data_IF_530216084520
#
_entry.id   IF_530216084520
#
_cell.length_a   1.000
_cell.length_b   1.000
_cell.length_c   1.000
_cell.angle_alpha   90.00
_cell.angle_beta   90.00
_cell.angle_gamma   90.00
#
_symmetry.space_group_name_H-M   'P 1'
#
loop_
_entity.id
_entity.type
_entity.pdbx_description
1 polymer ?
#
# COMPACT_ATOMS: atom_id res chain seq x y z
N UNK A 1 9.40 32.75 15.58
CA UNK A 1 8.88 31.33 14.97
C UNK A 1 7.91 31.99 13.68
N UNK A 2 8.39 30.84 12.45
CA UNK A 2 7.90 31.52 11.40
C UNK A 2 7.02 31.54 11.35
N UNK A 3 5.45 32.39 10.89
CA UNK A 3 4.88 31.96 10.84
C UNK A 3 3.80 31.24 9.54
N UNK A 4 4.95 30.55 8.73
CA UNK A 4 4.47 29.68 7.72
C UNK A 4 5.01 27.88 7.79
N UNK A 5 5.51 27.61 9.10
CA UNK A 5 5.78 26.08 9.03
C UNK A 5 4.59 25.30 9.22
N UNK A 6 5.31 24.54 7.93
CA UNK A 6 4.11 23.33 8.24
C UNK A 6 3.42 22.67 9.61
N UNK A 7 2.16 22.37 9.76
CA UNK A 7 1.67 22.20 11.37
C UNK A 7 0.88 20.63 10.85
N UNK A 8 0.45 20.32 9.41
CA UNK A 8 0.17 19.27 9.04
C UNK A 8 0.84 18.39 8.49
N UNK A 9 1.24 16.85 8.64
CA UNK A 9 2.53 16.05 7.49
C UNK A 9 1.71 15.56 7.15
N UNK A 10 1.67 14.97 5.57
CA UNK A 10 0.68 13.18 5.19
C UNK A 10 2.01 12.17 4.87
N UNK A 11 2.41 11.91 5.76
CA UNK A 11 3.11 10.93 6.16
C UNK A 11 3.12 9.44 5.46
N UNK A 12 3.71 8.77 4.59
CA UNK A 12 3.89 7.59 3.91
C UNK A 12 4.46 6.65 5.21
N UNK A 13 4.11 5.60 5.73
CA UNK A 13 4.50 4.86 6.19
C UNK A 13 5.71 3.57 5.53
N UNK A 14 5.28 3.72 4.92
CA UNK A 14 5.36 2.58 3.99
C UNK A 14 5.02 1.12 3.85
N UNK A 15 5.65 0.09 3.34
CA UNK A 15 4.87 -1.07 3.02
C UNK A 15 4.32 -2.11 4.59
N UNK A 16 5.00 -1.61 5.36
CA UNK A 16 4.75 -2.54 6.76
C UNK A 16 6.22 -2.28 7.86
N UNK A 17 7.24 -2.85 6.78
CA UNK A 17 8.61 -2.78 7.63
C UNK A 17 9.14 -1.59 7.85
N UNK A 18 9.45 -1.25 8.88
CA UNK A 18 10.00 -0.14 9.42
C UNK A 18 11.20 0.82 9.03
N UNK A 19 12.03 -0.20 8.29
CA UNK A 19 12.74 0.26 7.66
C UNK A 19 12.76 0.51 6.40
N UNK A 20 11.72 0.21 5.82
CA UNK A 20 11.77 1.11 4.68
C UNK A 20 10.62 2.46 4.84
N UNK A 21 10.71 3.37 6.11
CA UNK A 21 10.26 4.42 6.64
C UNK A 21 11.43 5.23 5.63
N UNK A 22 11.15 6.35 5.59
CA UNK A 22 11.95 7.74 5.11
C UNK A 22 12.73 8.49 6.35
N UNK A 23 13.89 8.46 6.18
CA UNK A 23 14.53 9.27 7.46
C UNK A 23 13.70 10.89 7.11
N UNK A 24 12.97 11.26 6.56
CA UNK A 24 12.11 12.31 6.83
C UNK A 24 10.68 12.25 7.97
N UNK A 25 9.98 10.68 7.77
CA UNK A 25 9.34 10.31 8.23
C UNK A 25 9.57 10.15 9.21
N UNK A 26 10.94 9.32 9.80
CA UNK A 26 11.43 9.13 11.13
C UNK A 26 11.45 10.57 11.89
N UNK A 27 11.88 11.32 11.36
CA UNK A 27 12.47 12.44 11.88
C UNK A 27 10.83 13.55 12.79
N UNK A 28 10.09 13.08 11.74
CA UNK A 28 8.59 13.72 12.00
C UNK A 28 8.08 12.87 13.01
N UNK A 29 7.78 11.48 13.11
CA UNK A 29 7.32 10.68 13.60
C UNK A 29 8.21 10.97 15.21
N UNK A 30 9.15 11.12 15.28
CA UNK A 30 10.03 11.36 16.51
C UNK A 30 9.71 12.99 17.68
N UNK A 31 9.07 13.84 16.72
CA UNK A 31 8.74 15.42 16.95
C UNK A 31 7.25 15.46 17.01
N UNK A 32 6.26 14.37 17.29
CA UNK A 32 4.84 14.43 16.71
C UNK A 32 4.25 14.81 17.60
N UNK A 33 3.33 15.58 18.07
CA UNK A 33 2.20 15.72 19.10
C UNK A 33 1.12 14.98 18.88
N UNK A 34 0.76 14.92 17.90
CA UNK A 34 -0.43 14.25 17.36
C UNK A 34 -0.40 13.19 16.19
N UNK A 35 -0.54 11.72 16.30
CA UNK A 35 0.21 11.01 15.43
C UNK A 35 -1.42 10.15 14.72
N UNK A 36 -2.33 11.33 13.81
CA UNK A 36 -3.32 10.00 13.20
C UNK A 36 -3.03 8.99 12.25
N UNK A 37 -3.79 8.00 12.39
CA UNK A 37 -3.11 6.61 11.52
C UNK A 37 -4.08 5.52 10.99
N UNK A 38 -3.64 4.74 10.09
CA UNK A 38 -4.97 3.96 9.95
C UNK A 38 -4.36 2.41 9.98
N UNK A 39 -5.40 1.70 9.75
CA UNK A 39 -5.16 0.19 10.41
C UNK A 39 -4.27 -0.47 9.04
N UNK A 40 -3.32 0.43 8.03
CA UNK A 40 -2.14 -0.44 7.05
C UNK A 40 -0.71 -0.34 7.94
N UNK A 41 -0.78 0.90 8.95
CA UNK A 41 0.65 1.02 9.62
C UNK A 41 0.58 -0.38 10.47
N UNK A 42 2.11 -0.47 10.36
CA UNK A 42 1.95 -1.80 10.91
C UNK A 42 2.80 -1.12 12.32
N UNK A 43 2.38 -2.54 13.85
CA UNK A 43 2.52 -2.47 14.86
C UNK A 43 4.28 -1.69 15.14
N UNK A 44 5.16 -2.67 14.31
CA UNK A 44 6.44 -2.38 14.12
C UNK A 44 7.07 -0.58 14.23
N UNK A 45 5.96 -0.08 13.33
CA UNK A 45 6.42 1.47 13.09
C UNK A 45 5.21 2.09 13.75
N UNK A 46 4.30 1.87 14.62
CA UNK A 46 3.22 2.54 15.83
C UNK A 46 3.97 2.75 16.55
N UNK A 47 5.40 1.36 17.51
CA UNK A 47 6.26 1.60 18.66
C UNK A 47 7.24 2.66 17.98
N UNK A 48 7.47 3.28 17.17
CA UNK A 48 8.21 4.62 16.97
C UNK A 48 7.69 5.72 17.25
N UNK A 49 6.40 5.61 17.88
CA UNK A 49 5.63 7.43 17.92
C UNK A 49 5.92 7.34 19.58
N UNK A 50 6.60 8.60 19.97
CA UNK A 50 6.46 8.86 21.27
C UNK A 50 5.65 8.58 22.13
N UNK A 51 5.47 8.23 23.33
CA UNK A 51 4.56 7.88 24.11
C UNK A 51 3.59 9.06 24.62
N UNK A 52 4.24 10.44 24.47
CA UNK A 52 4.13 11.46 24.74
C UNK A 52 2.74 12.43 23.71
N UNK A 53 3.05 11.50 22.11
CA UNK A 53 2.20 11.87 21.42
C UNK A 53 0.97 11.28 21.00
N UNK A 54 0.37 12.29 21.08
CA UNK A 54 -1.93 11.20 21.35
C UNK A 54 -1.97 10.96 19.47
N UNK A 55 -2.23 9.34 19.94
CA UNK A 55 -2.31 8.83 18.90
C UNK A 55 -4.19 8.72 18.65
N UNK A 56 -4.38 8.97 17.49
CA UNK A 56 -5.79 8.84 17.18
C UNK A 56 -5.80 7.82 15.75
N UNK A 57 -6.49 7.11 16.17
CA UNK A 57 -6.72 5.53 15.17
C UNK A 57 -8.11 6.48 13.78
N UNK A 58 -7.61 6.31 12.86
CA UNK A 58 -9.01 7.02 11.66
C UNK A 58 -9.16 5.23 10.87
N UNK A 59 -8.94 4.11 11.18
CA UNK A 59 -9.12 3.23 10.50
C UNK A 59 -10.76 2.96 10.76
N UNK A 60 -10.79 1.51 9.90
CA UNK A 60 -12.49 0.87 10.14
C UNK A 60 -12.31 -0.35 11.87
N UNK A 61 -12.20 -0.48 12.72
CA UNK A 61 -11.68 -0.88 13.81
C UNK A 61 -12.74 -1.89 13.76
N UNK A 62 -13.76 -1.91 13.51
CA UNK A 62 -15.35 -2.76 13.26
C UNK A 62 -16.08 -2.12 12.88
N UNK A 63 -17.33 -3.03 12.35
CA UNK A 63 -18.92 -2.75 11.53
C UNK A 63 -19.26 -1.15 12.49
N UNK A 64 -19.07 -1.18 13.56
CA UNK A 64 -19.65 0.00 14.09
C UNK A 64 -18.67 1.47 14.75
N UNK A 65 -17.85 1.46 13.94
CA UNK A 65 -16.85 2.67 14.34
C UNK A 65 -15.78 2.98 13.07
N UNK A 66 -16.55 3.23 12.00
CA UNK A 66 -15.92 3.91 11.14
C UNK A 66 -15.86 5.41 10.76
N UNK A 67 -14.71 6.05 11.08
CA UNK A 67 -13.96 7.16 10.81
C UNK A 67 -14.50 8.03 9.46
N UNK A 68 -15.64 8.64 8.42
CA UNK A 68 -15.66 8.63 7.56
C UNK A 68 -14.15 9.57 6.95
N UNK A 69 -13.94 9.78 5.78
CA UNK A 69 -13.12 10.62 5.32
C UNK A 69 -13.22 11.92 5.57
N UNK A 70 -14.42 12.59 5.45
CA UNK A 70 -14.63 13.80 5.81
C UNK A 70 -14.27 14.46 7.41
N UNK A 71 -14.79 13.03 8.53
CA UNK A 71 -14.02 13.21 10.14
C UNK A 71 -12.94 13.10 9.79
N UNK A 72 -11.84 12.28 9.34
CA UNK A 72 -10.40 12.12 9.13
C UNK A 72 -10.24 13.95 9.27
N UNK A 73 -10.53 14.36 7.83
CA UNK A 73 -10.21 15.82 7.35
C UNK A 73 -10.52 16.81 8.73
N UNK A 74 -12.00 16.80 9.00
CA UNK A 74 -12.08 17.62 10.04
C UNK A 74 -10.91 17.82 11.40
N UNK A 75 -10.87 16.18 11.72
CA UNK A 75 -9.21 16.26 12.86
C UNK A 75 -8.15 16.63 12.48
N UNK A 76 -8.13 16.42 11.13
CA UNK A 76 -6.31 17.04 10.68
C UNK A 76 -6.74 18.35 11.23
N UNK A 77 -7.34 19.48 10.72
CA UNK A 77 -7.96 20.81 10.72
C UNK A 77 -7.67 21.33 12.37
N UNK A 78 -8.74 20.54 13.21
CA UNK A 78 -8.66 20.94 14.14
C UNK A 78 -7.38 20.79 14.89
N UNK A 79 -6.98 19.68 15.21
CA UNK A 79 -5.28 19.68 15.93
C UNK A 79 -4.74 20.43 15.67
N UNK A 80 -4.51 21.08 14.03
CA UNK A 80 -3.62 22.22 13.48
C UNK A 80 -3.77 23.12 14.04
N UNK A 81 -5.07 23.68 13.87
CA UNK A 81 -5.78 25.11 14.77
C UNK A 81 -5.71 25.02 16.07
N UNK A 82 -5.49 23.87 17.27
CA UNK A 82 -4.75 24.26 18.54
C UNK A 82 -3.50 24.07 18.37
N UNK A 83 -2.69 24.24 17.05
CA UNK A 83 -1.07 24.81 17.48
C UNK A 83 -0.07 23.65 17.31
N UNK A 84 -0.91 22.55 17.44
CA UNK A 84 -0.07 21.24 17.75
C UNK A 84 0.69 20.93 15.97
N UNK A 85 1.54 20.06 16.37
CA UNK A 85 1.98 19.28 15.48
C UNK A 85 1.51 17.80 14.76
N UNK A 86 1.11 18.18 13.86
CA UNK A 86 0.10 16.89 13.55
C UNK A 86 0.80 16.15 12.47
N UNK A 87 0.97 14.49 12.71
CA UNK A 87 1.32 13.69 11.64
C UNK A 87 0.11 12.76 11.17
N UNK A 88 -0.20 12.82 9.79
CA UNK A 88 -1.14 11.97 9.48
C UNK A 88 -0.45 10.96 8.66
N UNK A 89 -0.16 9.53 9.57
CA UNK A 89 0.82 8.22 8.72
C UNK A 89 -0.26 7.30 8.17
N UNK A 90 0.19 7.16 7.24
CA UNK A 90 -0.59 6.10 5.61
C UNK A 90 0.24 5.38 5.39
N UNK A 91 -0.38 4.11 5.51
CA UNK A 91 -0.13 2.73 4.70
C UNK A 91 0.58 3.17 3.46
N UNK A 92 1.99 2.75 3.03
CA UNK A 92 2.04 3.23 1.69
C UNK A 92 2.96 4.41 1.09
N UNK A 93 2.21 4.71 0.45
CA UNK A 93 2.47 6.41 -0.18
C UNK A 93 1.56 6.96 -0.02
N UNK A 94 1.30 8.52 0.69
CA UNK A 94 0.47 9.10 0.35
C UNK A 94 -0.48 9.69 -1.00
N UNK A 95 -0.24 9.20 -1.63
CA UNK A 95 -0.93 10.20 -2.94
C UNK A 95 -1.26 8.48 -3.82
N UNK A 96 -0.58 7.52 -3.60
CA UNK A 96 -1.15 6.30 -4.48
C UNK A 96 -2.05 5.47 -3.38
N UNK A 97 -2.79 5.60 -3.75
CA UNK A 97 -4.42 5.09 -3.93
C UNK A 97 -4.86 5.39 -1.88
N UNK A 98 -3.91 6.10 -1.42
CA UNK A 98 -4.50 6.76 -0.05
C UNK A 98 -5.20 7.89 0.18
N UNK A 99 -6.23 8.22 -0.36
CA UNK A 99 -7.09 9.73 -0.67
C UNK A 99 -6.17 10.86 -0.17
N UNK A 100 -4.65 10.80 -0.45
CA UNK A 100 -3.85 11.87 0.81
C UNK A 100 -4.17 13.00 0.03
N UNK A 101 -4.46 13.49 -1.21
CA UNK A 101 -4.94 14.35 -2.53
C UNK A 101 -5.92 15.12 -1.78
N UNK A 102 -7.01 14.52 -1.08
CA UNK A 102 -8.21 15.12 -0.73
C UNK A 102 -8.01 15.70 0.70
N UNK A 103 -7.13 14.61 1.72
CA UNK A 103 -6.89 15.64 2.89
C UNK A 103 -5.99 16.92 2.63
N UNK A 104 -4.82 16.95 2.01
CA UNK A 104 -4.66 18.28 1.39
C UNK A 104 -5.04 18.91 1.24
N UNK A 105 -6.24 18.88 -0.07
CA UNK A 105 -7.17 20.17 -0.71
C UNK A 105 -7.86 20.33 0.52
N UNK A 106 -8.28 19.60 1.23
CA UNK A 106 -9.10 19.97 2.73
C UNK A 106 -8.13 21.27 3.49
N UNK A 107 -7.21 20.47 3.92
CA UNK A 107 -6.15 21.46 4.45
C UNK A 107 -6.31 22.64 3.57
N UNK A 108 -5.53 22.94 2.61
CA UNK A 108 -5.79 23.91 1.75
C UNK A 108 -6.73 24.84 1.77
N UNK A 109 -7.97 24.37 1.51
CA UNK A 109 -9.15 25.26 1.52
C UNK A 109 -9.49 25.64 3.40
N UNK A 110 -8.60 25.49 4.27
CA UNK A 110 -8.91 25.79 5.30
C UNK A 110 -7.98 26.86 6.35
N UNK A 111 -6.94 26.51 4.98
CA UNK A 111 -5.68 27.41 5.18
C UNK A 111 -4.67 27.28 5.83
N UNK A 112 -4.52 25.96 6.28
CA UNK A 112 -3.73 24.86 6.60
C UNK A 112 -2.12 24.46 6.32
N UNK A 113 -1.48 25.21 7.06
CA UNK A 113 -0.03 24.66 6.02
C UNK A 113 0.60 23.31 6.07
N UNK A 114 0.83 22.72 4.98
CA UNK A 114 0.99 21.43 5.57
C UNK A 114 1.83 21.00 4.24
N UNK A 115 2.44 19.54 4.62
CA UNK A 115 3.84 19.03 4.01
C UNK A 115 3.22 17.68 3.31
N UNK A 116 4.09 17.26 2.24
CA UNK A 116 3.64 16.05 1.60
C UNK A 116 4.67 14.89 1.42
N UNK A 117 5.35 14.19 2.71
CA UNK A 117 6.34 12.86 2.65
C UNK A 117 6.01 11.79 2.23
N UNK A 118 6.82 11.61 1.05
CA UNK A 118 6.41 10.36 0.16
C UNK A 118 6.79 9.28 1.18
N UNK A 119 6.68 8.24 0.82
CA UNK A 119 6.48 6.62 1.33
C UNK A 119 6.80 5.68 0.13
N UNK A 120 7.71 4.46 0.48
CA UNK A 120 7.69 3.20 -0.32
C UNK A 120 6.11 2.56 -0.36
N UNK A 121 5.34 3.02 -1.74
CA UNK A 121 4.22 2.32 -1.90
C UNK A 121 4.10 0.94 -2.15
N UNK A 122 3.52 0.49 -1.41
CA UNK A 122 3.02 -1.31 -1.79
C UNK A 122 3.31 -2.34 -3.05
N UNK A 123 3.18 -1.43 -4.06
CA UNK A 123 3.54 -1.87 -5.18
C UNK A 123 5.01 -2.04 -5.50
N UNK A 124 5.89 -1.16 -4.75
CA UNK A 124 7.37 -1.33 -4.98
C UNK A 124 7.95 -2.28 -3.84
N UNK A 125 7.20 -2.07 -2.57
CA UNK A 125 8.14 -2.68 -1.66
C UNK A 125 7.68 -4.22 -1.55
N UNK A 126 6.58 -4.40 -1.77
CA UNK A 126 6.11 -6.11 -1.67
C UNK A 126 6.44 -6.33 -2.99
N UNK A 127 6.87 -6.19 -4.22
CA UNK A 127 6.90 -6.66 -5.05
C UNK A 127 8.71 -6.68 -5.16
N UNK A 128 9.25 -6.36 -4.76
CA UNK A 128 10.57 -6.06 -4.30
C UNK A 128 10.97 -7.23 -3.17
N UNK A 129 10.37 -7.08 -2.29
CA UNK A 129 10.14 -8.43 -1.49
C UNK A 129 9.71 -10.10 -1.73
N UNK A 130 9.17 -9.94 -2.96
CA UNK A 130 8.71 -11.04 -3.42
C UNK A 130 9.48 -11.32 -4.38
N UNK A 131 10.92 -10.64 -4.66
CA UNK A 131 11.38 -11.10 -5.55
C UNK A 131 11.28 -10.79 -7.14
N UNK A 132 10.23 -9.82 -7.42
CA UNK A 132 9.36 -9.79 -8.57
C UNK A 132 10.07 -7.98 -8.52
N UNK A 133 10.95 -7.64 -9.59
CA UNK A 133 11.41 -6.10 -10.39
C UNK A 133 9.44 -6.26 -11.55
N UNK A 134 9.48 -4.86 -11.22
CA UNK A 134 8.48 -4.38 -12.08
C UNK A 134 8.82 -4.20 -13.33
N UNK A 135 9.99 -3.97 -13.80
CA UNK A 135 10.29 -3.91 -14.58
C UNK A 135 11.21 -4.46 -15.17
N UNK A 136 11.74 -4.70 -16.71
CA UNK A 136 12.82 -5.95 -16.71
C UNK A 136 12.98 -5.59 -18.42
N UNK A 137 14.05 -5.54 -18.60
CA UNK A 137 14.49 -4.92 -20.11
C UNK A 137 14.62 -6.57 -20.61
N UNK A 138 13.32 -6.28 -21.68
CA UNK A 138 12.62 -7.73 -22.98
C UNK A 138 11.81 -8.39 -22.28
N UNK A 139 11.13 -8.06 -21.00
CA UNK A 139 10.05 -8.17 -20.45
C UNK A 139 8.96 -7.04 -20.04
N UNK A 140 9.32 -6.63 -19.56
CA UNK A 140 8.33 -5.29 -18.92
C UNK A 140 9.13 -3.90 -19.16
N UNK A 141 8.19 -3.03 -20.32
CA UNK A 141 8.41 -1.59 -20.70
C UNK A 141 7.89 -0.56 -19.57
N UNK A 142 6.93 -0.95 -19.28
CA UNK A 142 6.00 0.01 -18.28
C UNK A 142 5.36 -0.37 -17.09
N UNK A 143 4.45 0.11 -16.16
CA UNK A 143 4.12 -0.53 -14.99
C UNK A 143 2.63 -0.16 -14.48
N UNK A 144 1.58 -0.69 -15.08
CA UNK A 144 0.61 -0.10 -14.27
C UNK A 144 -0.30 -0.24 -13.05
N UNK A 145 -0.94 0.95 -12.28
CA UNK A 145 -1.20 0.81 -10.94
C UNK A 145 -2.48 0.92 -11.17
N UNK A 146 -3.27 -0.13 -11.01
CA UNK A 146 -4.46 -0.02 -10.75
C UNK A 146 -5.13 -0.21 -9.47
N UNK A 147 -6.55 0.14 -9.12
CA UNK A 147 -7.35 -0.61 -8.22
C UNK A 147 -8.34 -1.42 -8.45
N UNK A 148 -8.85 -2.12 -7.70
CA UNK A 148 -9.68 -3.32 -7.97
C UNK A 148 -10.92 -2.99 -6.88
N UNK A 149 -10.87 -1.74 -6.23
CA UNK A 149 -12.13 -1.34 -5.91
C UNK A 149 -12.84 -0.48 -6.79
N UNK A 150 -13.88 -0.95 -6.43
CA UNK A 150 -15.53 -0.96 -7.42
C UNK A 150 -15.89 0.61 -7.33
N UNK A 151 -16.29 1.45 -8.47
CA UNK A 151 -17.33 2.23 -8.04
C UNK A 151 -18.27 2.14 -7.34
N UNK A 152 -19.26 3.41 -6.97
CA UNK A 152 -20.25 3.55 -6.32
C UNK A 152 -21.49 2.55 -7.08
N UNK A 153 -21.17 2.44 -8.23
CA UNK A 153 -22.38 1.35 -9.35
C UNK A 153 -22.28 -0.06 -8.69
N UNK A 154 -21.12 -0.29 -8.28
CA UNK A 154 -20.60 -1.88 -8.05
C UNK A 154 -19.82 -2.28 -9.37
N UNK A 155 -19.20 -1.54 -10.14
CA UNK A 155 -18.43 -2.01 -11.65
C UNK A 155 -16.94 -1.73 -11.16
N UNK A 156 -16.37 -2.00 -11.82
CA UNK A 156 -15.16 -1.91 -12.02
C UNK A 156 -14.80 -1.16 -13.31
N UNK A 157 -14.41 -0.55 -12.80
CA UNK A 157 -14.24 0.87 -14.27
C UNK A 157 -13.24 0.89 -14.98
N UNK A 158 -12.60 0.14 -15.63
CA UNK A 158 -11.41 -0.09 -15.85
C UNK A 158 -11.47 -0.36 -17.38
N UNK A 159 -10.43 0.28 -18.33
CA UNK A 159 -10.09 0.13 -19.22
C UNK A 159 -9.21 -1.25 -19.64
N UNK A 160 -9.92 -2.29 -19.70
CA UNK A 160 -9.24 -3.19 -19.98
C UNK A 160 -8.28 -3.89 -21.20
N UNK A 161 -8.82 -3.33 -22.25
CA UNK A 161 -8.13 -3.68 -23.67
C UNK A 161 -6.87 -2.52 -23.26
N UNK A 162 -6.98 -1.77 -22.39
CA UNK A 162 -5.56 -0.66 -22.26
C UNK A 162 -4.77 -2.18 -21.30
N UNK A 163 -5.42 -2.28 -20.45
CA UNK A 163 -4.61 -2.71 -19.29
C UNK A 163 -3.77 -4.39 -19.59
N UNK A 164 -4.63 -5.04 -20.70
CA UNK A 164 -4.29 -6.03 -21.45
C UNK A 164 -2.98 -6.27 -22.62
N UNK A 165 -2.13 -5.38 -21.93
CA UNK A 165 -0.91 -5.16 -22.43
C UNK A 165 0.38 -6.42 -21.95
N UNK A 166 0.49 -7.15 -23.19
CA UNK A 166 2.05 -8.11 -22.32
C UNK A 166 3.05 -7.96 -22.23
N UNK A 167 3.96 -6.47 -22.68
CA UNK A 167 4.96 -5.49 -22.49
C UNK A 167 4.47 -4.89 -21.40
N UNK A 168 3.42 -4.95 -20.48
CA UNK A 168 3.45 -4.16 -19.76
C UNK A 168 2.89 -4.15 -17.92
N UNK A 169 3.76 -4.74 -16.87
CA UNK A 169 3.06 -4.83 -15.97
C UNK A 169 2.38 -4.46 -15.28
N UNK A 170 1.20 -5.61 -14.65
CA UNK A 170 -0.24 -4.39 -13.97
C UNK A 170 0.18 -5.02 -12.37
N UNK A 171 -0.39 -3.84 -11.74
CA UNK A 171 -0.03 -3.91 -10.52
C UNK A 171 -1.11 -3.19 -9.85
N UNK A 172 -2.51 -4.40 -8.78
CA UNK A 172 -3.55 -4.09 -8.95
C UNK A 172 -3.83 -4.10 -7.25
N UNK A 173 -4.21 -2.98 -6.80
CA UNK A 173 -4.49 -2.50 -5.48
C UNK A 173 -5.57 -3.06 -4.56
N UNK A 174 -5.93 -3.54 -3.66
CA UNK A 174 -7.64 -3.68 -3.28
C UNK A 174 -8.69 -4.69 -4.30
N UNK A 175 -7.51 -5.54 -4.97
CA UNK A 175 -8.32 -6.68 -5.69
C UNK A 175 -8.90 -7.86 -5.06
N UNK A 176 -8.37 -8.51 -4.18
CA UNK A 176 -8.71 -9.31 -3.52
C UNK A 176 -10.19 -9.98 -3.95
N UNK A 177 -11.26 -9.47 -3.48
CA UNK A 177 -12.91 -9.63 -3.21
C UNK A 177 -13.25 -10.03 -4.92
N UNK A 178 -12.22 -9.35 -5.68
CA UNK A 178 -12.91 -9.32 -7.68
C UNK A 178 -11.37 -9.72 -8.29
N UNK A 179 -10.75 -10.61 -7.46
CA UNK A 179 -9.47 -11.27 -7.77
C UNK A 179 -10.36 -12.48 -9.25
N UNK A 180 -10.92 -13.11 -9.41
CA UNK A 180 -11.50 -13.95 -10.38
C UNK A 180 -12.06 -13.11 -11.28
N UNK A 181 -13.10 -12.29 -11.48
CA UNK A 181 -13.15 -11.00 -12.32
C UNK A 181 -12.29 -10.70 -13.23
N UNK A 182 -11.80 -9.81 -12.24
CA UNK A 182 -9.88 -8.67 -12.87
C UNK A 182 -9.83 -9.96 -13.92
N UNK A 183 -8.92 -11.25 -13.32
CA UNK A 183 -8.49 -12.28 -14.16
C UNK A 183 -9.12 -12.50 -15.35
N UNK A 184 -10.67 -12.89 -15.35
CA UNK A 184 -11.78 -12.70 -16.43
C UNK A 184 -11.57 -11.82 -17.36
N UNK A 185 -11.67 -10.34 -16.77
CA UNK A 185 -11.73 -9.31 -17.99
C UNK A 185 -10.50 -8.94 -18.66
N UNK A 186 -8.89 -9.33 -17.95
CA UNK A 186 -7.85 -9.21 -18.89
C UNK A 186 -8.20 -10.43 -19.75
N UNK A 187 -8.12 -11.78 -19.78
CA UNK A 187 -8.46 -12.78 -20.48
C UNK A 187 -9.18 -11.93 -21.32
N UNK A 188 -10.67 -12.41 -21.18
CA UNK A 188 -11.22 -11.40 -22.09
C UNK A 188 -10.87 -10.33 -23.15
N UNK A 189 -9.99 -9.24 -22.95
CA UNK A 189 -9.35 -8.75 -23.33
C UNK A 189 -8.52 -9.02 -24.26
N UNK A 190 -7.75 -10.11 -23.90
CA UNK A 190 -6.80 -10.97 -25.17
C UNK A 190 -5.17 -10.73 -24.20
N UNK A 191 -5.23 -10.97 -22.64
CA UNK A 191 -4.42 -11.03 -22.30
C UNK A 191 -3.90 -13.15 -21.96
N UNK A 192 -2.70 -13.55 -22.75
CA UNK A 192 -2.93 -14.87 -22.80
C UNK A 192 -3.18 -15.64 -21.17
N UNK A 193 -4.19 -16.75 -20.68
CA UNK A 193 -4.43 -17.30 -19.68
C UNK A 193 -3.22 -17.83 -19.15
N UNK A 194 -1.70 -18.32 -19.45
CA UNK A 194 -0.78 -18.42 -19.11
C UNK A 194 -0.02 -17.47 -18.84
N UNK A 195 -0.10 -16.14 -18.81
CA UNK A 195 0.38 -14.84 -18.57
C UNK A 195 0.49 -14.87 -16.90
N UNK A 196 2.32 -15.24 -16.74
CA UNK A 196 1.91 -15.28 -14.98
C UNK A 196 1.81 -14.13 -13.82
N UNK A 197 1.36 -14.44 -13.29
CA UNK A 197 0.86 -13.51 -12.17
C UNK A 197 1.47 -14.19 -10.53
N UNK A 198 1.14 -12.92 -9.58
CA UNK A 198 1.40 -13.35 -8.32
C UNK A 198 0.59 -12.61 -7.19
N UNK A 199 0.53 -13.12 -6.31
CA UNK A 199 -0.54 -12.48 -5.68
C UNK A 199 0.53 -12.41 -4.04
N UNK A 200 0.44 -11.01 -3.26
CA UNK A 200 1.17 -10.69 -2.44
C UNK A 200 0.33 -9.93 -1.32
N UNK A 201 0.18 -11.47 -0.08
CA UNK A 201 -0.34 -11.12 1.36
C UNK A 201 0.65 -10.48 2.42
N UNK A 202 0.37 -9.28 3.19
CA UNK A 202 0.99 -8.47 4.16
C UNK A 202 2.54 -8.01 3.72
N UNK A 203 2.45 -7.96 2.45
CA UNK A 203 4.17 -7.86 1.87
C UNK A 203 4.98 -6.71 2.66
N UNK A 204 6.61 -7.27 2.92
CA UNK A 204 7.20 -6.74 3.62
C UNK A 204 7.17 -7.02 5.44
N UNK A 205 5.90 -7.74 5.59
CA UNK A 205 5.70 -7.89 7.27
C UNK A 205 6.44 -8.82 7.57
N UNK A 206 6.69 -9.54 8.62
CA UNK A 206 7.07 -10.93 8.91
C UNK A 206 6.41 -12.04 8.56
N UNK A 207 4.81 -11.86 8.38
CA UNK A 207 4.01 -12.89 8.08
C UNK A 207 3.47 -12.48 6.23
N UNK A 208 4.71 -12.05 5.82
CA UNK A 208 4.43 -12.57 4.08
C UNK A 208 3.93 -13.58 3.36
N UNK A 209 3.03 -13.79 2.74
CA UNK A 209 2.90 -14.68 1.95
C UNK A 209 2.81 -14.66 0.35
N UNK A 210 3.80 -15.45 -0.21
CA UNK A 210 3.27 -15.15 -1.95
C UNK A 210 2.69 -16.50 -2.53
N UNK A 211 1.74 -16.10 -3.18
CA UNK A 211 1.41 -17.56 -4.48
C UNK A 211 1.74 -16.72 -5.32
N UNK A 212 2.85 -17.24 -6.09
CA UNK A 212 2.74 -17.81 -7.40
C UNK A 212 1.95 -18.57 -8.77
N UNK A 213 1.56 -18.00 -9.93
CA UNK A 213 0.83 -19.06 -10.59
C UNK A 213 0.32 -17.99 -12.13
N UNK A 214 -0.49 -18.49 -12.83
CA UNK A 214 -0.47 -17.95 -14.14
C UNK A 214 -2.17 -17.10 -13.82
N UNK A 215 -2.59 -16.34 -15.11
CA UNK A 215 -3.55 -15.60 -14.70
C UNK A 215 -4.80 -16.44 -14.67
N UNK A 216 -5.01 -17.30 -15.32
CA UNK A 216 -6.34 -18.05 -15.53
C UNK A 216 -5.93 -18.89 -13.40
N UNK A 217 -5.27 -19.39 -13.59
CA UNK A 217 -4.86 -19.72 -11.96
C UNK A 217 -5.02 -18.97 -10.81
N UNK A 218 -4.49 -18.08 -10.60
CA UNK A 218 -4.40 -17.38 -9.61
C UNK A 218 -5.74 -17.30 -9.15
N UNK A 219 -7.05 -17.12 -9.51
CA UNK A 219 -7.93 -16.81 -8.28
C UNK A 219 -8.21 -18.18 -7.42
N UNK A 220 -8.32 -18.90 -8.21
CA UNK A 220 -8.15 -20.63 -7.06
C UNK A 220 -6.65 -20.79 -5.91
N UNK A 221 -5.53 -20.56 -6.78
CA UNK A 221 -4.68 -20.91 -5.80
C UNK A 221 -4.78 -19.97 -4.53
N UNK A 222 -5.41 -18.68 -4.94
CA UNK A 222 -5.84 -17.18 -3.87
C UNK A 222 -6.71 -17.98 -2.63
N UNK A 223 -7.36 -18.63 -3.78
CA UNK A 223 -8.49 -19.09 -2.43
C UNK A 223 -7.87 -19.92 -1.78
N UNK A 224 -7.38 -21.29 -2.67
CA UNK A 224 -6.92 -22.47 -1.78
C UNK A 224 -5.80 -21.92 -0.36
N UNK A 225 -5.20 -20.97 -0.68
CA UNK A 225 -4.17 -20.61 -0.12
C UNK A 225 -4.74 -19.62 1.02
N UNK A 226 -6.07 -19.64 1.38
CA UNK A 226 -6.96 -18.69 2.27
C UNK A 226 -6.38 -17.26 2.17
N UNK A 227 -5.96 -16.52 1.22
CA UNK A 227 -5.03 -15.08 1.50
C UNK A 227 -6.23 -14.16 1.98
N UNK A 228 -5.73 -13.14 2.91
CA UNK A 228 -6.53 -12.00 3.27
C UNK A 228 -6.11 -10.35 2.95
N UNK A 229 -6.82 -9.70 3.52
CA UNK A 229 -6.41 -8.30 2.76
C UNK A 229 -5.50 -7.73 4.20
N UNK A 230 -4.15 -7.36 4.03
CA UNK A 230 -3.82 -6.27 2.76
C UNK A 230 -3.56 -7.62 1.51
N UNK A 231 -3.50 -7.67 0.61
CA UNK A 231 -3.00 -8.69 -0.67
C UNK A 231 -3.03 -7.40 -1.93
N UNK A 232 -1.59 -7.47 -2.25
CA UNK A 232 -1.23 -6.83 -3.89
C UNK A 232 -0.86 -7.81 -4.69
N UNK A 233 -1.51 -8.00 -6.19
CA UNK A 233 -1.33 -8.54 -7.03
C UNK A 233 -0.79 -7.56 -8.27
N UNK A 234 0.12 -9.02 -9.06
CA UNK A 234 1.66 -8.80 -9.98
C UNK A 234 0.75 -9.11 -11.12
N UNK A 235 0.40 -9.10 -12.12
CA UNK A 235 0.59 -9.81 -12.95
C UNK A 235 1.36 -9.28 -14.29
N UNK A 236 2.09 -10.09 -15.39
CA UNK A 236 2.59 -9.53 -16.17
C UNK A 236 4.05 -11.08 -16.08
N UNK A 237 4.77 -10.59 -17.37
CA UNK A 237 6.04 -11.59 -17.70
C UNK A 237 7.23 -11.80 -16.49
N UNK A 238 7.09 -10.45 -15.84
CA UNK A 238 8.47 -10.27 -14.65
C UNK A 238 7.76 -11.31 -13.13
N UNK A 239 6.19 -11.54 -13.23
CA UNK A 239 6.17 -12.40 -11.90
C UNK A 239 6.69 -13.66 -11.78
N UNK A 240 6.98 -14.34 -13.23
CA UNK A 240 8.07 -15.49 -13.06
C UNK A 240 9.00 -15.25 -12.24
N UNK A 241 9.75 -14.53 -12.18
CA UNK A 241 11.09 -14.00 -11.77
C UNK A 241 11.00 -14.55 -10.30
N UNK A 242 9.87 -14.29 -9.60
CA UNK A 242 10.11 -14.86 -8.11
C UNK A 242 10.75 -15.95 -7.89
N UNK A 243 10.09 -16.87 -8.58
CA UNK A 243 11.36 -18.15 -8.55
C UNK A 243 12.38 -17.73 -8.14
N UNK A 244 13.21 -17.38 -9.31
CA UNK A 244 14.72 -17.05 -9.45
C UNK A 244 14.95 -16.07 -8.48
N UNK A 245 14.83 -14.97 -7.69
CA UNK A 245 14.97 -13.97 -7.72
C UNK A 245 14.04 -13.76 -5.94
N UNK A 246 13.66 -14.78 -5.29
CA UNK A 246 13.19 -14.92 -3.90
C UNK A 246 14.90 -14.72 -3.02
N UNK A 247 14.68 -13.85 -2.88
CA UNK A 247 16.08 -13.36 -1.38
C UNK A 247 15.86 -13.94 -0.04
N UNK A 248 14.32 -13.54 0.41
CA UNK A 248 13.92 -13.36 1.42
C UNK A 248 13.57 -15.00 2.47
N UNK A 249 13.11 -15.54 1.71
CA UNK A 249 13.47 -16.98 1.83
C UNK A 249 14.78 -17.55 2.52
N UNK A 250 15.95 -16.87 2.28
CA UNK A 250 17.07 -17.33 2.67
C UNK A 250 17.43 -16.68 4.04
N UNK A 251 17.43 -15.77 4.19
CA UNK A 251 17.02 -15.27 5.70
C UNK A 251 16.84 -15.38 6.46
N UNK A 252 15.03 -16.02 6.39
CA UNK A 252 14.60 -16.60 7.32
C UNK A 252 15.07 -17.72 8.18
N UNK A 253 15.98 -18.75 7.43
CA UNK A 253 16.69 -19.80 7.53
C UNK A 253 17.77 -19.50 8.43
N UNK A 254 18.73 -18.49 7.76
CA UNK A 254 19.75 -18.12 8.59
C UNK A 254 19.37 -17.19 10.32
N UNK A 255 18.54 -16.49 10.41
CA UNK A 255 17.94 -15.96 11.79
C UNK A 255 17.79 -17.14 12.75
N UNK A 256 16.96 -18.53 12.06
CA UNK A 256 16.87 -19.21 13.01
C UNK A 256 17.85 -20.53 13.68
N UNK A 257 18.90 -20.23 12.64
CA UNK A 257 20.24 -20.81 12.88
C UNK A 257 21.41 -20.39 13.91
N UNK A 258 20.78 -18.88 14.06
CA UNK A 258 21.30 -18.18 15.06
C UNK A 258 21.15 -18.31 16.55
N UNK A 259 19.62 -18.18 16.78
CA UNK A 259 19.03 -18.91 17.83
C UNK A 259 18.93 -19.80 19.09
N UNK A 260 19.70 -20.98 18.30
CA UNK A 260 19.95 -21.79 19.41
C UNK A 260 21.42 -22.11 20.18
#
# INVERSE_FOLDING_TARGET
MRADSPRVFLVGAGPGDPELLTVRAVRLLEQAEVVVHDRLVSPAILDLIPETAERIFAGKASRKHYMPQDSINEVLVTQARSGRRVVRLKGGDPFIFGRGSEEALHLAQHGIPFEIVPGITASMGCAAYAGIPLTHRGMAKGVHFVTGHMADNGELDLDWKRLADPDTTLVIYMGLMKIERICGNLIEAGLPMDTPAAAIENGTLPTQRVVASTLEGLPGRVAEAGLSAPTLFVVGAVAALSETLSWRAEQDLDERAVGD
#
